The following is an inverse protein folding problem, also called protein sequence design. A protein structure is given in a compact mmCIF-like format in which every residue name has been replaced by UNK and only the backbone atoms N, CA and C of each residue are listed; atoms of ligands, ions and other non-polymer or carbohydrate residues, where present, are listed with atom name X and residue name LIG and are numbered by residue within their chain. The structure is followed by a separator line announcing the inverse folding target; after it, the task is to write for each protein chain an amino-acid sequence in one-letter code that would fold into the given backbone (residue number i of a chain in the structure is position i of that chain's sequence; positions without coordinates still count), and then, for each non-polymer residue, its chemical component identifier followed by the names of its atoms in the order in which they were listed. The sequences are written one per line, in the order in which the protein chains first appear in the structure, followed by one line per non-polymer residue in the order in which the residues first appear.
data_IF_473674821193
#
_entry.id   IF_473674821193
#
_cell.length_a   1.000
_cell.length_b   1.000
_cell.length_c   1.000
_cell.angle_alpha   90.00
_cell.angle_beta   90.00
_cell.angle_gamma   90.00
#
_symmetry.space_group_name_H-M   'P 1'
#
loop_
_entity.id
_entity.type
_entity.pdbx_description
1 polymer ?
#
# COMPACT_ATOMS: atom_id res chain seq x y z
N UNK A 1 -38.38 -24.51 -4.06
CA UNK A 1 -37.67 -25.42 -3.72
C UNK A 1 -36.22 -25.35 -4.43
N UNK A 2 -36.41 -25.53 -5.85
CA UNK A 2 -35.27 -25.55 -6.67
C UNK A 2 -34.64 -23.75 -6.82
N UNK A 3 -35.04 -22.81 -6.59
CA UNK A 3 -34.72 -21.73 -6.85
C UNK A 3 -33.50 -21.42 -5.70
N UNK A 4 -33.65 -22.14 -4.54
CA UNK A 4 -32.98 -21.33 -3.34
C UNK A 4 -32.07 -22.09 -3.15
N UNK A 5 -31.45 -23.18 -4.00
CA UNK A 5 -30.66 -23.99 -4.29
C UNK A 5 -29.74 -23.44 -4.70
N UNK A 6 -30.12 -22.99 -6.51
CA UNK A 6 -29.37 -22.47 -7.67
C UNK A 6 -28.57 -21.24 -6.89
N UNK A 7 -29.64 -19.96 -6.35
CA UNK A 7 -29.11 -18.79 -5.64
C UNK A 7 -28.29 -19.28 -4.66
N UNK A 8 -28.17 -20.19 -3.69
CA UNK A 8 -26.82 -20.56 -2.52
C UNK A 8 -25.58 -20.88 -3.84
N UNK A 9 -25.56 -21.61 -4.74
CA UNK A 9 -24.53 -22.11 -5.54
C UNK A 9 -23.84 -21.03 -6.15
N UNK A 10 -24.87 -20.91 -6.36
CA UNK A 10 -24.18 -19.17 -7.72
C UNK A 10 -23.64 -18.63 -6.32
N UNK A 11 -24.15 -18.09 -5.26
CA UNK A 11 -23.60 -17.41 -4.39
C UNK A 11 -22.13 -17.51 -3.37
N UNK A 12 -21.63 -19.01 -3.35
CA UNK A 12 -20.62 -19.64 -3.02
C UNK A 12 -19.57 -19.52 -4.62
N UNK A 13 -20.36 -20.03 -5.80
CA UNK A 13 -19.43 -19.92 -6.87
C UNK A 13 -18.43 -18.87 -6.90
N UNK A 14 -19.13 -17.58 -6.84
CA UNK A 14 -19.38 -15.93 -7.18
C UNK A 14 -18.08 -15.71 -6.23
N UNK A 15 -18.61 -16.19 -4.58
CA UNK A 15 -17.31 -16.07 -3.59
C UNK A 15 -16.05 -17.05 -4.20
N UNK A 16 -16.05 -17.79 -4.33
CA UNK A 16 -15.08 -18.67 -4.77
C UNK A 16 -14.13 -17.68 -6.04
N UNK A 17 -14.68 -17.86 -7.12
CA UNK A 17 -14.58 -16.74 -8.07
C UNK A 17 -13.71 -15.29 -7.78
N UNK A 18 -14.40 -14.43 -7.09
CA UNK A 18 -13.87 -13.55 -6.17
C UNK A 18 -12.58 -13.80 -5.61
N UNK A 19 -12.87 -14.32 -4.49
CA UNK A 19 -11.09 -15.08 -4.18
C UNK A 19 -10.20 -15.82 -5.06
N UNK A 20 -10.48 -16.46 -5.60
CA UNK A 20 -9.66 -16.65 -6.82
C UNK A 20 -8.87 -15.39 -8.03
N UNK A 21 -10.01 -14.76 -8.22
CA UNK A 21 -9.46 -13.74 -9.05
C UNK A 21 -8.57 -12.21 -8.04
N UNK A 22 -8.96 -12.32 -7.07
CA UNK A 22 -8.42 -11.89 -5.72
C UNK A 22 -6.83 -12.10 -5.49
N UNK A 23 -6.49 -13.51 -5.16
CA UNK A 23 -5.56 -14.12 -5.10
C UNK A 23 -4.68 -14.14 -6.53
N UNK A 24 -5.44 -14.11 -7.65
CA UNK A 24 -4.28 -13.90 -8.95
C UNK A 24 -4.25 -11.88 -9.24
N UNK A 25 -4.76 -11.39 -8.83
CA UNK A 25 -4.55 -10.28 -9.24
C UNK A 25 -3.44 -9.48 -8.03
N UNK A 26 -3.34 -10.10 -6.61
CA UNK A 26 -2.24 -9.81 -6.04
C UNK A 26 -1.30 -10.51 -6.26
N UNK A 27 -0.94 -11.42 -6.79
CA UNK A 27 0.14 -12.39 -7.63
C UNK A 27 0.44 -11.35 -8.72
N UNK A 28 -0.21 -11.14 -9.52
CA UNK A 28 0.14 -10.17 -10.74
C UNK A 28 0.65 -8.62 -10.28
N UNK A 29 0.75 -8.36 -9.00
CA UNK A 29 0.41 -6.90 -8.94
C UNK A 29 1.78 -7.02 -8.35
N UNK A 30 3.18 -8.39 -8.01
CA UNK A 30 3.83 -8.79 -7.41
C UNK A 30 4.88 -9.25 -8.73
N UNK A 31 4.74 -9.47 -9.35
CA UNK A 31 5.43 -10.56 -10.54
C UNK A 31 6.58 -8.91 -11.38
N UNK A 32 7.54 -9.30 -11.72
CA UNK A 32 8.59 -8.76 -11.75
C UNK A 32 8.85 -8.80 -13.18
N UNK A 33 8.55 -9.87 -14.38
CA UNK A 33 8.39 -10.01 -15.18
C UNK A 33 7.28 -9.28 -16.34
N UNK A 34 6.36 -8.71 -15.65
CA UNK A 34 4.75 -8.42 -16.27
C UNK A 34 4.87 -7.41 -16.10
N UNK A 35 6.85 -6.13 -16.16
CA UNK A 35 6.40 -5.29 -15.50
C UNK A 35 7.03 -4.08 -16.36
N UNK A 36 8.12 -4.98 -17.47
CA UNK A 36 9.09 -4.84 -18.50
C UNK A 36 8.29 -3.69 -19.04
N UNK A 37 6.76 -3.59 -19.34
CA UNK A 37 5.97 -3.20 -19.96
C UNK A 37 5.85 -2.02 -19.51
N UNK A 38 6.03 -0.96 -20.38
CA UNK A 38 6.18 0.40 -20.07
C UNK A 38 4.29 1.26 -19.60
N UNK A 39 3.60 0.41 -20.20
CA UNK A 39 2.33 0.97 -19.55
C UNK A 39 1.96 0.85 -18.26
N UNK A 40 2.78 2.59 -17.80
CA UNK A 40 2.66 2.51 -16.23
C UNK A 40 1.75 2.40 -15.81
N UNK A 41 0.58 1.94 -16.18
CA UNK A 41 -0.57 1.96 -15.34
C UNK A 41 -1.32 0.45 -14.55
N UNK A 42 -0.49 -0.19 -15.34
CA UNK A 42 -1.01 -1.91 -14.91
C UNK A 42 -0.81 -2.22 -13.04
N UNK A 43 0.24 -1.73 -12.47
CA UNK A 43 0.23 -2.20 -10.89
C UNK A 43 -1.21 -1.44 -10.44
N UNK A 44 -1.13 -0.11 -10.81
CA UNK A 44 -2.07 1.18 -9.93
C UNK A 44 -3.27 -0.33 -9.92
N UNK A 45 -3.90 -0.20 -11.52
CA UNK A 45 -5.09 -1.15 -11.94
C UNK A 45 -5.14 -2.55 -10.87
N UNK A 46 -4.15 -3.18 -10.78
CA UNK A 46 -4.03 -4.15 -9.79
C UNK A 46 -4.53 -3.91 -8.28
N UNK A 47 -3.89 -2.57 -7.74
CA UNK A 47 -3.58 -2.41 -6.54
C UNK A 47 -5.33 -2.20 -6.08
N UNK A 48 -6.20 -1.09 -7.21
CA UNK A 48 -7.32 -1.08 -7.46
C UNK A 48 -7.93 -2.31 -7.35
N UNK A 49 -8.18 -3.54 -7.50
CA UNK A 49 -8.48 -4.54 -7.68
C UNK A 49 -8.68 -5.15 -6.12
N UNK A 50 -7.47 -5.03 -5.39
CA UNK A 50 -6.97 -5.46 -4.54
C UNK A 50 -7.94 -4.57 -3.04
N UNK A 51 -8.51 -3.48 -3.76
CA UNK A 51 -9.00 -2.64 -2.94
C UNK A 51 -8.42 -1.15 -2.19
N UNK A 52 -7.10 -0.98 -2.43
CA UNK A 52 -6.37 0.18 -2.24
C UNK A 52 -7.59 1.29 -3.04
N UNK A 53 -7.65 2.56 -2.96
CA UNK A 53 -8.10 4.05 -3.43
C UNK A 53 -6.65 4.27 -4.32
N UNK A 54 -6.47 4.33 -5.50
CA UNK A 54 -5.74 4.85 -6.22
C UNK A 54 -5.74 5.53 -7.44
N UNK A 55 -5.64 7.35 -7.95
CA UNK A 55 -5.92 8.23 -8.43
C UNK A 55 -5.08 7.54 -10.17
N UNK A 56 -4.92 8.72 -10.70
CA UNK A 56 -4.40 9.08 -12.40
C UNK A 56 -3.28 8.58 -12.08
N UNK A 57 -2.42 8.64 -13.48
CA UNK A 57 -1.29 8.31 -13.77
C UNK A 57 -0.67 7.94 -12.46
N UNK A 58 -0.56 7.22 -11.84
CA UNK A 58 0.21 6.59 -10.80
C UNK A 58 1.07 5.78 -10.97
N UNK A 59 2.09 5.43 -11.13
CA UNK A 59 3.55 4.54 -11.29
C UNK A 59 3.63 4.32 -9.94
N UNK A 60 3.86 2.83 -10.03
CA UNK A 60 4.33 1.51 -9.34
C UNK A 60 5.61 1.00 -9.35
N UNK A 61 6.38 1.01 -8.86
CA UNK A 61 7.66 0.20 -9.47
C UNK A 61 7.45 -1.07 -9.00
N UNK A 62 8.16 -1.88 -9.53
CA UNK A 62 8.56 -3.00 -9.65
C UNK A 62 8.94 -3.79 -7.94
N UNK A 63 8.12 -4.72 -7.48
CA UNK A 63 8.95 -5.65 -6.02
C UNK A 63 7.74 -4.54 -4.75
N UNK A 64 7.07 -3.66 -5.15
CA UNK A 64 6.80 -2.31 -4.54
C UNK A 64 5.19 -3.56 -3.58
N UNK A 65 5.83 -3.71 -2.20
CA UNK A 65 4.89 -4.21 -1.66
C UNK A 65 4.31 -3.57 -0.47
N UNK A 66 3.06 -4.06 -0.78
CA UNK A 66 1.49 -3.44 0.34
C UNK A 66 1.00 -4.54 0.87
N UNK A 67 0.39 -3.75 2.27
CA UNK A 67 -0.60 -4.91 3.02
C UNK A 67 -2.29 -4.94 2.22
N UNK A 68 -1.85 -6.11 1.18
CA UNK A 68 -3.09 -6.15 0.61
C UNK A 68 -4.43 -6.98 1.37
N UNK A 69 -4.11 -7.65 2.25
CA UNK A 69 -5.17 -7.90 3.54
C UNK A 69 -5.88 -6.76 3.99
N UNK A 70 -5.37 -5.72 3.72
CA UNK A 70 -5.73 -4.11 4.06
C UNK A 70 -5.69 -2.99 3.30
N UNK A 71 -5.62 -3.27 2.13
CA UNK A 71 -5.59 -2.20 0.82
C UNK A 71 -6.29 -1.14 0.94
N UNK A 72 -7.48 -1.39 1.22
CA UNK A 72 -8.86 -0.23 1.76
C UNK A 72 -8.05 0.98 2.70
N UNK A 73 -7.50 0.48 3.42
CA UNK A 73 -6.48 1.53 4.18
C UNK A 73 -5.61 2.31 3.63
N UNK A 74 -5.38 2.16 2.16
CA UNK A 74 -4.06 2.73 1.15
C UNK A 74 -4.79 3.29 0.38
N UNK A 75 -4.69 5.55 0.31
CA UNK A 75 -5.07 6.18 -0.47
C UNK A 75 -3.85 6.56 -1.13
N UNK A 76 -3.89 6.47 -2.58
CA UNK A 76 -2.37 7.41 -3.53
C UNK A 76 -3.32 8.18 -3.89
N UNK A 77 -3.09 9.24 -4.07
CA UNK A 77 -3.80 10.20 -5.68
C UNK A 77 -3.04 10.20 -6.49
N UNK A 78 -3.98 11.38 -7.38
CA UNK A 78 -3.22 11.23 -8.85
C UNK A 78 -1.85 11.63 -9.08
N UNK A 79 -0.96 11.45 -10.08
CA UNK A 79 0.33 11.62 -10.27
C UNK A 79 1.34 11.42 -9.29
N UNK A 80 0.94 10.11 -8.55
CA UNK A 80 2.07 9.88 -7.17
C UNK A 80 3.18 8.39 -7.96
N UNK A 81 4.10 8.95 -8.04
CA UNK A 81 5.63 8.21 -8.32
C UNK A 81 5.73 7.49 -7.07
N UNK A 82 5.93 5.73 -6.87
CA UNK A 82 6.50 4.94 -5.74
C UNK A 82 7.71 4.39 -7.00
N UNK A 83 8.77 3.98 -6.33
CA UNK A 83 9.83 3.76 -6.62
C UNK A 83 9.58 1.77 -6.69
N UNK A 84 10.82 1.44 -7.09
CA UNK A 84 10.77 -0.32 -6.89
C UNK A 84 10.71 -0.33 -5.59
N UNK A 85 10.73 -1.71 -5.01
CA UNK A 85 11.07 -2.30 -3.80
C UNK A 85 10.46 -1.58 -2.66
N UNK A 86 9.58 -0.46 -2.62
CA UNK A 86 8.95 0.05 -1.53
C UNK A 86 8.15 -0.68 -0.53
N UNK A 87 7.64 -0.51 0.45
CA UNK A 87 6.81 -1.44 1.40
C UNK A 87 6.07 0.10 1.92
N UNK A 88 4.42 -0.22 1.56
CA UNK A 88 3.29 0.51 2.01
C UNK A 88 3.01 0.09 3.17
N UNK A 89 2.57 -0.14 4.67
CA UNK A 89 2.38 -1.10 5.13
C UNK A 89 1.28 -0.23 6.31
N UNK A 90 -0.12 -0.76 6.20
CA UNK A 90 -1.45 -0.35 6.89
C UNK A 90 -1.35 -0.73 8.16
N UNK A 91 -1.02 -1.78 8.96
CA UNK A 91 -1.13 -2.41 10.25
C UNK A 91 -0.10 -2.61 11.17
N UNK A 92 -0.15 -2.21 12.25
CA UNK A 92 1.01 -2.72 13.20
C UNK A 92 0.28 -3.43 14.94
N UNK A 93 1.14 -4.57 15.11
CA UNK A 93 1.20 -4.67 16.04
C UNK A 93 1.28 -3.28 17.78
N UNK A 94 0.38 -2.77 18.27
CA UNK A 94 1.18 -1.57 19.47
C UNK A 94 1.91 -2.13 20.79
N UNK A 95 3.17 -1.92 20.81
CA UNK A 95 3.64 -2.56 21.58
C UNK A 95 3.84 -1.97 22.71
N UNK A 96 3.14 -1.27 23.37
CA UNK A 96 3.30 -0.19 24.48
C UNK A 96 2.61 -0.72 25.84
N UNK A 97 1.58 -1.54 25.87
CA UNK A 97 1.61 -2.66 26.80
C UNK A 97 2.10 -3.99 26.50
N UNK A 98 3.02 -4.32 26.03
CA UNK A 98 4.00 -5.00 26.07
C UNK A 98 5.32 -5.30 26.53
N UNK A 99 4.80 -7.03 27.94
CA UNK A 99 5.56 -6.90 29.00
C UNK A 99 6.48 -8.10 28.85
N UNK A 100 7.56 -8.67 29.80
CA UNK A 100 8.34 -9.46 29.65
C UNK A 100 6.82 -10.93 30.34
N UNK A 101 7.54 -12.06 29.81
CA UNK A 101 6.36 -12.80 29.26
C UNK A 101 4.90 -12.94 28.37
N UNK A 102 4.54 -12.09 27.95
CA UNK A 102 3.68 -11.90 27.29
C UNK A 102 4.13 -12.65 25.71
N UNK A 103 2.89 -12.94 25.25
CA UNK A 103 2.85 -13.56 24.03
C UNK A 103 2.42 -12.39 22.53
N UNK A 104 3.30 -12.42 21.69
CA UNK A 104 3.39 -11.33 20.88
C UNK A 104 1.96 -11.33 19.68
N UNK A 105 1.73 -13.29 19.70
CA UNK A 105 0.94 -13.31 18.89
C UNK A 105 -0.58 -12.48 19.72
N UNK A 106 -0.59 -12.91 20.96
CA UNK A 106 -2.13 -12.50 21.41
C UNK A 106 -2.31 -10.66 21.78
N UNK A 107 -0.78 -10.37 20.95
CA UNK A 107 -1.64 -8.98 20.78
C UNK A 107 -2.11 -7.99 19.38
N UNK A 108 -3.43 -7.27 19.50
CA UNK A 108 -4.20 -7.28 18.17
C UNK A 108 -3.75 -6.36 17.47
N UNK A 109 -4.17 -6.50 15.91
CA UNK A 109 -3.30 -5.91 15.10
C UNK A 109 -4.34 -3.99 14.88
N UNK A 110 -3.39 -3.12 15.02
CA UNK A 110 -4.40 -2.15 14.68
C UNK A 110 -3.67 -1.89 12.65
N UNK A 111 -4.82 -0.80 12.39
CA UNK A 111 -4.73 -0.76 11.62
C UNK A 111 -4.96 1.11 11.23
N UNK A 112 -3.84 1.72 10.31
CA UNK A 112 -4.03 3.23 10.53
C UNK A 112 -3.74 3.12 8.80
N UNK A 113 -5.02 4.42 8.33
CA UNK A 113 -4.56 4.73 6.64
C UNK A 113 -3.41 5.60 6.66
N UNK A 114 -2.82 5.01 5.18
CA UNK A 114 -1.87 5.72 4.41
C UNK A 114 -2.18 6.14 3.29
N UNK A 115 -1.63 7.70 3.06
CA UNK A 115 -2.04 8.30 1.91
C UNK A 115 -0.78 9.05 1.34
N UNK A 116 -0.84 8.80 0.20
CA UNK A 116 0.23 9.25 -0.53
C UNK A 116 -0.74 10.40 -1.36
N UNK A 117 -0.43 11.80 -0.86
CA UNK A 117 -1.02 12.89 -1.81
C UNK A 117 -0.41 12.62 -2.78
N UNK A 118 -0.82 14.07 -3.90
CA UNK A 118 -0.56 14.21 -5.30
C UNK A 118 0.57 14.50 -5.29
N UNK A 119 0.88 14.12 -6.99
CA UNK A 119 2.70 14.37 -7.48
C UNK A 119 3.78 14.09 -6.13
N UNK A 120 3.28 13.10 -5.43
CA UNK A 120 4.30 13.29 -3.91
C UNK A 120 5.07 11.67 -4.91
N UNK A 121 6.63 11.53 -4.58
CA UNK A 121 7.64 10.79 -5.15
C UNK A 121 8.26 9.73 -3.69
N UNK A 122 7.68 8.46 -3.71
CA UNK A 122 8.51 7.73 -2.85
C UNK A 122 10.03 7.19 -3.65
N UNK A 123 11.45 7.23 -2.78
CA UNK A 123 12.39 6.91 -3.30
C UNK A 123 12.38 5.18 -2.98
N UNK A 124 13.35 4.41 -4.48
CA UNK A 124 13.47 2.83 -4.02
C UNK A 124 13.98 2.63 -2.76
N UNK A 125 13.00 1.12 -2.16
CA UNK A 125 13.24 0.57 -0.74
C UNK A 125 12.83 1.48 0.35
N UNK A 126 12.04 2.29 0.15
CA UNK A 126 11.72 3.28 1.60
C UNK A 126 10.85 2.00 2.10
N UNK A 127 10.76 2.74 3.14
CA UNK A 127 9.36 1.71 4.04
C UNK A 127 8.34 3.31 4.54
N UNK A 128 7.18 3.05 4.29
CA UNK A 128 6.16 3.87 4.65
C UNK A 128 5.32 4.00 5.53
N UNK A 129 5.31 3.78 6.98
CA UNK A 129 5.23 2.99 8.32
C UNK A 129 3.51 3.53 8.20
N UNK A 130 2.43 2.20 9.20
CA UNK A 130 1.07 2.87 9.31
C UNK A 130 0.63 4.28 10.10
N UNK A 131 -0.08 4.64 9.29
CA UNK A 131 -1.02 6.05 9.87
C UNK A 131 -0.19 7.42 9.11
N UNK A 132 0.70 6.98 8.25
CA UNK A 132 1.70 8.21 7.72
C UNK A 132 0.79 9.13 6.61
N UNK A 133 0.86 9.90 6.36
CA UNK A 133 0.53 11.17 5.16
C UNK A 133 1.70 11.35 4.55
N UNK A 134 2.15 11.40 3.20
CA UNK A 134 2.71 11.94 2.55
C UNK A 134 2.57 13.10 2.07
N UNK A 135 2.53 14.79 2.43
CA UNK A 135 2.21 15.79 1.65
C UNK A 135 2.14 15.62 0.12
N UNK A 136 1.48 16.42 -0.22
CA UNK A 136 1.15 17.31 -1.75
C UNK A 136 2.82 17.44 -2.47
N UNK A 137 3.27 16.85 -3.31
CA UNK A 137 4.52 17.34 -3.90
C UNK A 137 5.82 16.45 -2.83
N UNK A 138 5.45 16.16 -1.90
CA UNK A 138 6.94 15.71 -1.30
C UNK A 138 7.68 14.61 -1.91
N UNK A 139 9.06 14.64 -1.68
CA UNK A 139 9.86 13.86 -1.93
C UNK A 139 10.38 12.62 -0.91
N UNK A 140 10.59 11.39 -0.96
CA UNK A 140 11.28 10.33 -0.16
C UNK A 140 12.60 10.04 -0.81
N UNK A 141 13.60 10.09 -0.07
CA UNK A 141 14.74 9.74 -0.52
C UNK A 141 14.76 8.42 -0.51
N UNK A 142 15.50 7.54 -1.12
CA UNK A 142 15.78 6.45 -1.57
C UNK A 142 16.42 5.57 -0.11
N UNK A 143 16.29 4.38 0.40
CA UNK A 143 15.77 3.79 1.45
C UNK A 143 15.60 4.12 2.81
N UNK A 144 14.72 5.47 2.71
CA UNK A 144 14.18 6.25 3.89
C UNK A 144 12.98 5.46 4.73
N UNK A 145 12.51 5.07 6.08
CA UNK A 145 12.09 4.76 6.93
C UNK A 145 10.90 5.64 7.48
N UNK A 146 10.19 6.09 6.58
CA UNK A 146 8.96 7.19 7.13
C UNK A 146 8.26 6.82 7.97
N UNK A 147 8.17 7.33 9.72
CA UNK A 147 7.37 7.11 11.01
C UNK A 147 5.88 7.88 11.40
N UNK A 148 7.10 9.47 10.23
CA UNK A 148 5.55 10.50 10.64
C UNK A 148 5.24 11.04 9.58
N UNK A 149 4.33 12.36 9.64
CA UNK A 149 3.77 12.96 8.74
C UNK A 149 4.91 13.69 7.85
N UNK A 150 5.00 13.58 6.52
CA UNK A 150 5.80 14.55 5.86
C UNK A 150 4.95 15.58 5.08
N UNK A 151 5.16 16.83 5.37
CA UNK A 151 4.89 17.85 4.91
C UNK A 151 4.68 18.21 3.55
N UNK A 152 3.83 18.92 3.02
CA UNK A 152 4.11 18.68 1.35
C UNK A 152 4.91 19.75 0.71
N UNK A 153 5.60 19.60 -0.36
CA UNK A 153 6.80 20.63 -0.95
C UNK A 153 7.64 20.44 -0.30
N UNK A 154 8.23 19.48 0.24
CA UNK A 154 9.36 19.19 0.88
C UNK A 154 10.10 17.39 0.86
N UNK A 155 11.39 17.72 0.91
CA UNK A 155 12.67 16.49 0.79
C UNK A 155 12.51 16.05 2.32
N UNK A 156 12.75 14.44 2.32
CA UNK A 156 12.65 13.58 3.59
C UNK A 156 13.67 12.79 3.60
N UNK A 157 14.49 12.44 3.73
CA UNK A 157 15.29 11.18 4.00
C UNK A 157 16.05 10.21 5.21
N UNK A 158 15.98 9.52 5.23
CA UNK A 158 17.12 8.95 6.44
C UNK A 158 16.21 7.81 7.06
N UNK A 159 16.45 7.43 8.05
CA UNK A 159 15.86 6.41 9.37
C UNK A 159 16.12 6.55 10.85
N UNK A 160 15.06 6.96 10.85
CA UNK A 160 13.65 8.03 10.63
C UNK A 160 13.58 8.79 9.78
N UNK A 161 12.89 8.75 8.75
CA UNK A 161 13.14 9.92 8.19
C UNK A 161 12.82 11.35 8.56
N UNK A 162 13.85 12.20 7.74
CA UNK A 162 13.14 14.05 8.71
C UNK A 162 13.35 14.79 7.15
N UNK A 163 12.59 15.69 7.32
CA UNK A 163 12.67 16.87 6.74
C UNK A 163 13.91 17.22 6.29
N UNK A 164 14.49 17.61 5.19
CA UNK A 164 15.73 18.19 4.88
C UNK A 164 16.12 19.62 4.48
N UNK A 165 14.90 19.33 3.72
CA UNK A 165 15.06 20.60 2.59
C UNK A 165 13.30 20.89 2.58
N UNK A 166 12.51 22.04 1.74
CA UNK A 166 11.51 22.80 1.40
C UNK A 166 11.59 22.75 -0.28
N UNK A 167 10.86 22.86 -1.00
CA UNK A 167 10.67 23.16 -2.04
C UNK A 167 10.36 23.72 -2.17
N UNK A 168 10.43 25.26 -2.92
CA UNK A 168 9.85 26.51 -3.02
C UNK A 168 9.17 26.74 -4.69
#
# INVERSE_FOLDING_TARGET
MMNLLSNIRRFFVNKYVFLIRRRKFFWMAYQKNWLLDPATDKRAKYWRKCGAKVGQNVNIGYDVYFDASNAKYITIEDDVWIAAQCLVLCHKRPLKDYHKGDRYNDIQHIRKPVVLKKGCCIGMRSIIMPGVTIGEGAMIGAGSIVTTDIPAWSIAVGSPAKVVKTIE
#
